data_IF_171958715905
#
_entry.id   IF_171958715905
#
_cell.length_a   1.000
_cell.length_b   1.000
_cell.length_c   1.000
_cell.angle_alpha   90.00
_cell.angle_beta   90.00
_cell.angle_gamma   90.00
#
_symmetry.space_group_name_H-M   'P 1'
#
loop_
_entity.id
_entity.type
_entity.pdbx_description
1 polymer ?
#
# COMPACT_ATOMS: atom_id res chain seq x y z
N UNK A 1 71.84 -5.20 8.76
CA UNK A 1 70.11 -3.94 9.02
C UNK A 1 69.61 -4.68 7.50
N UNK A 2 68.39 -5.11 8.06
CA UNK A 2 67.14 -4.78 6.68
C UNK A 2 66.07 -4.04 7.05
N UNK A 3 65.82 -2.67 6.04
CA UNK A 3 64.86 -1.92 6.57
C UNK A 3 63.48 -2.47 5.79
N UNK A 4 62.74 -2.39 6.74
CA UNK A 4 61.12 -2.70 7.12
C UNK A 4 60.73 -1.72 6.43
N UNK A 5 60.56 -1.83 4.95
CA UNK A 5 59.56 -0.71 4.24
C UNK A 5 57.89 -1.20 4.17
N UNK A 6 57.18 -0.38 5.03
CA UNK A 6 55.91 -0.59 4.84
C UNK A 6 55.13 -0.38 3.57
N UNK A 7 53.93 -0.75 3.48
CA UNK A 7 53.67 -1.05 1.68
C UNK A 7 52.95 0.64 1.71
N UNK A 8 52.98 1.47 0.93
CA UNK A 8 52.16 2.82 0.36
C UNK A 8 50.84 2.28 0.69
N UNK A 9 49.69 2.73 1.42
CA UNK A 9 48.72 2.81 1.29
C UNK A 9 47.55 3.40 0.11
N UNK A 10 48.65 4.25 -0.57
CA UNK A 10 47.86 4.95 -1.40
C UNK A 10 47.53 4.31 -2.78
N UNK A 11 48.54 3.36 -3.59
CA UNK A 11 48.31 2.53 -4.64
C UNK A 11 47.22 1.45 -4.52
N UNK A 12 46.29 1.92 -3.72
CA UNK A 12 45.11 0.33 -3.78
C UNK A 12 44.05 1.39 -4.19
N UNK A 13 43.47 1.07 -5.38
CA UNK A 13 41.97 1.89 -6.20
C UNK A 13 40.94 1.62 -5.10
N UNK A 14 40.76 3.19 -5.71
CA UNK A 14 39.64 4.15 -5.09
C UNK A 14 38.26 2.72 -4.43
N UNK A 15 38.15 1.82 -4.95
CA UNK A 15 36.85 0.86 -4.31
C UNK A 15 37.67 -0.18 -3.37
N UNK A 16 38.87 -0.12 -2.96
CA UNK A 16 39.26 -1.02 -1.97
C UNK A 16 39.67 0.14 -0.66
N UNK A 17 39.49 1.44 -0.72
CA UNK A 17 40.17 2.59 -0.18
C UNK A 17 38.74 2.59 0.60
N UNK A 18 37.21 2.25 -0.09
CA UNK A 18 36.28 2.70 0.78
C UNK A 18 36.03 2.02 2.13
N UNK A 19 36.27 0.08 1.95
CA UNK A 19 36.06 -0.94 2.90
C UNK A 19 36.67 -1.12 3.78
N UNK A 20 37.92 -0.14 3.91
CA UNK A 20 38.74 0.04 5.58
C UNK A 20 38.33 1.45 6.35
N UNK A 21 37.59 2.13 5.48
CA UNK A 21 37.23 3.29 7.44
C UNK A 21 35.98 3.10 7.41
N UNK A 22 34.87 2.49 7.23
CA UNK A 22 33.43 2.17 8.04
C UNK A 22 33.51 1.28 8.45
N UNK A 23 33.37 1.38 10.05
CA UNK A 23 33.24 0.26 10.96
C UNK A 23 31.86 -0.33 10.19
N UNK A 24 31.61 -1.42 10.25
CA UNK A 24 30.64 -2.01 9.64
C UNK A 24 29.58 -1.51 10.77
N UNK A 25 28.84 -1.18 10.76
CA UNK A 25 27.31 -0.66 11.49
C UNK A 25 26.93 -2.50 11.41
N UNK A 26 27.44 -3.42 12.25
CA UNK A 26 26.42 -4.48 12.95
C UNK A 26 25.46 -4.60 12.22
N UNK A 27 24.57 -5.16 11.37
CA UNK A 27 23.10 -5.12 11.08
C UNK A 27 22.72 -6.21 12.34
N UNK A 28 21.98 -5.16 12.96
CA UNK A 28 21.31 -5.52 14.05
C UNK A 28 20.00 -6.60 12.79
N UNK A 29 20.53 -7.53 12.85
CA UNK A 29 19.49 -8.94 12.35
C UNK A 29 18.04 -8.19 13.00
N UNK A 30 17.21 -7.31 12.41
CA UNK A 30 16.41 -6.92 12.66
C UNK A 30 15.17 -8.21 13.01
N UNK A 31 14.81 -8.47 14.03
CA UNK A 31 14.16 -9.35 14.38
C UNK A 31 12.77 -9.82 13.67
N UNK A 32 12.43 -10.87 13.35
CA UNK A 32 11.97 -10.82 12.39
C UNK A 32 10.38 -10.07 12.47
N UNK A 33 9.45 -9.76 11.65
CA UNK A 33 8.27 -8.79 12.44
C UNK A 33 7.55 -9.53 12.12
N UNK A 34 6.47 -10.49 13.38
CA UNK A 34 5.47 -11.20 12.95
C UNK A 34 3.96 -10.15 12.64
N UNK A 35 3.51 -10.08 11.88
CA UNK A 35 2.27 -9.59 11.16
C UNK A 35 1.09 -10.27 10.68
N UNK A 36 -0.37 -10.33 10.75
CA UNK A 36 -0.72 -10.68 9.94
C UNK A 36 -2.24 -9.65 9.87
N UNK A 37 -3.20 -9.48 9.12
CA UNK A 37 -4.15 -8.86 8.14
C UNK A 37 -4.92 -9.67 7.66
N UNK A 38 -6.30 -9.81 8.15
CA UNK A 38 -7.27 -10.28 7.30
C UNK A 38 -8.56 -9.19 6.86
N UNK A 39 -9.10 -8.74 6.09
CA UNK A 39 -10.67 -8.37 5.78
C UNK A 39 -10.55 -8.00 4.56
N UNK A 40 -10.58 -6.76 4.17
CA UNK A 40 -11.58 -6.21 2.79
C UNK A 40 -10.57 -5.02 2.30
N UNK A 41 -9.88 -5.04 1.57
CA UNK A 41 -9.59 -3.69 0.36
C UNK A 41 -10.46 -2.91 -0.32
N UNK A 42 -10.28 -1.88 -0.50
CA UNK A 42 -11.41 -1.19 -1.56
C UNK A 42 -10.59 -0.33 -1.54
N UNK A 43 -10.50 -0.15 -3.48
CA UNK A 43 -9.93 1.21 -3.93
C UNK A 43 -11.04 1.34 -4.69
N UNK A 44 -10.64 2.53 -5.15
CA UNK A 44 -10.99 3.97 -6.34
C UNK A 44 -10.44 4.84 -7.08
N UNK A 45 -10.02 4.66 -8.30
CA UNK A 45 -8.44 5.15 -9.25
C UNK A 45 -9.52 6.00 -10.20
N UNK A 46 -8.61 6.65 -11.05
CA UNK A 46 -9.27 7.58 -12.23
C UNK A 46 -9.00 6.56 -13.16
N UNK A 47 -9.39 6.03 -13.43
CA UNK A 47 -9.14 4.77 -14.60
C UNK A 47 -10.15 4.71 -14.92
N UNK A 48 -10.65 4.51 -16.25
CA UNK A 48 -12.00 3.97 -16.91
C UNK A 48 -12.56 2.52 -16.35
N UNK A 49 -13.80 1.94 -16.39
CA UNK A 49 -13.74 0.39 -16.11
C UNK A 49 -13.27 -0.40 -17.20
N UNK A 50 -12.91 -1.85 -16.89
CA UNK A 50 -12.52 -1.95 -15.45
C UNK A 50 -10.65 -1.64 -15.83
N UNK A 51 -9.88 -1.81 -14.35
CA UNK A 51 -8.51 -0.95 -14.65
C UNK A 51 -7.45 -1.74 -15.01
N UNK A 52 -7.03 -1.17 -15.76
CA UNK A 52 -6.03 -2.36 -16.64
C UNK A 52 -4.75 -2.63 -15.55
N UNK A 53 -4.82 -1.81 -14.95
CA UNK A 53 -3.17 -1.90 -13.85
C UNK A 53 -3.48 -3.42 -13.14
N UNK A 54 -4.37 -3.46 -12.48
CA UNK A 54 -4.76 -4.32 -11.58
C UNK A 54 -4.60 -6.13 -12.43
N UNK A 55 -5.21 -5.94 -12.98
CA UNK A 55 -5.03 -7.49 -13.77
C UNK A 55 -3.80 -7.37 -15.09
N UNK A 56 -2.83 -6.57 -14.79
CA UNK A 56 -1.74 -6.34 -15.62
C UNK A 56 -0.60 -6.37 -14.86
N UNK A 57 -0.61 -6.76 -13.28
CA UNK A 57 0.34 -6.01 -12.48
C UNK A 57 1.19 -4.94 -13.20
N UNK A 58 0.24 -3.55 -13.29
CA UNK A 58 0.70 -2.55 -13.21
C UNK A 58 1.69 -2.69 -14.80
N UNK A 59 1.62 -3.35 -15.85
CA UNK A 59 1.96 -3.62 -16.58
C UNK A 59 1.25 -2.94 -17.83
N UNK A 60 0.14 -2.66 -18.08
CA UNK A 60 -0.33 -1.79 -18.99
C UNK A 60 -0.55 -0.35 -18.13
N UNK A 61 -0.38 0.70 -19.16
CA UNK A 61 -0.26 2.24 -18.34
C UNK A 61 -1.95 2.02 -18.23
N UNK A 62 -2.29 2.94 -17.15
CA UNK A 62 -3.37 3.43 -16.81
C UNK A 62 -4.19 4.08 -17.76
N UNK A 63 -5.52 4.03 -17.56
CA UNK A 63 -6.39 5.18 -18.69
C UNK A 63 -6.29 6.32 -19.32
N UNK A 64 -6.04 7.20 -18.41
CA UNK A 64 -5.59 8.64 -18.16
C UNK A 64 -4.20 8.89 -17.91
N UNK A 65 -3.38 7.95 -18.29
CA UNK A 65 -1.43 7.86 -18.39
C UNK A 65 -1.41 8.45 -16.89
N UNK A 66 -1.85 8.66 -15.70
CA UNK A 66 -1.96 8.82 -14.68
C UNK A 66 -2.50 7.67 -13.85
N UNK A 67 -2.52 7.43 -12.09
CA UNK A 67 -2.87 6.59 -11.82
C UNK A 67 -3.13 7.18 -9.99
N UNK A 68 -4.33 8.01 -10.37
CA UNK A 68 -4.41 8.26 -8.67
C UNK A 68 -5.81 7.89 -8.40
N UNK A 69 -5.99 7.23 -6.49
CA UNK A 69 -6.55 6.63 -6.37
C UNK A 69 -6.83 6.80 -4.64
N UNK A 70 -7.60 6.59 -4.38
CA UNK A 70 -7.49 6.19 -2.81
C UNK A 70 -7.98 4.86 -2.14
N UNK A 71 -7.23 4.23 -1.42
CA UNK A 71 -7.65 3.32 -0.74
C UNK A 71 -7.93 2.63 0.86
N UNK A 72 -8.98 2.18 0.76
CA UNK A 72 -9.37 1.69 2.73
C UNK A 72 -8.77 0.34 2.52
N UNK A 73 -8.45 -0.23 4.02
CA UNK A 73 -8.32 -1.24 4.18
C UNK A 73 -9.38 -1.67 5.35
N UNK A 74 -10.14 -2.05 5.83
CA UNK A 74 -10.46 -2.64 6.82
C UNK A 74 -10.33 -4.38 7.43
N UNK A 75 -9.00 -3.64 8.83
CA UNK A 75 -9.23 -5.01 9.20
C UNK A 75 -9.40 -5.36 10.40
N UNK A 76 -10.52 -6.99 9.74
CA UNK A 76 -11.24 -7.82 10.53
C UNK A 76 -11.00 -8.13 11.77
N UNK A 77 -9.84 -8.44 11.30
CA UNK A 77 -9.05 -9.55 12.02
C UNK A 77 -7.33 -9.31 11.97
N UNK A 78 -6.60 -8.72 12.58
CA UNK A 78 -4.63 -8.71 12.82
C UNK A 78 -4.05 -8.93 13.91
N UNK A 79 -2.64 -8.86 13.38
CA UNK A 79 -1.93 -7.92 14.74
C UNK A 79 -0.84 -7.88 14.11
N UNK A 80 0.21 -6.88 15.05
CA UNK A 80 1.91 -7.01 14.49
C UNK A 80 2.58 -6.89 15.84
N UNK A 81 3.53 -8.04 16.17
CA UNK A 81 4.22 -8.53 16.98
C UNK A 81 3.24 -8.77 18.59
N UNK A 82 2.41 -9.25 18.52
CA UNK A 82 1.29 -8.93 19.16
C UNK A 82 0.27 -8.33 19.66
N UNK A 83 0.51 -7.07 19.35
CA UNK A 83 -0.45 -6.22 19.86
C UNK A 83 -1.64 -6.11 18.02
N UNK A 84 -2.88 -6.15 19.16
CA UNK A 84 -4.35 -6.16 18.37
C UNK A 84 -4.35 -5.04 17.78
N UNK A 85 -4.42 -5.17 16.19
CA UNK A 85 -4.96 -4.41 14.97
C UNK A 85 -6.33 -4.81 14.88
N UNK A 86 -7.27 -5.65 15.30
CA UNK A 86 -8.28 -5.85 14.54
C UNK A 86 -9.57 -4.59 14.97
N UNK A 87 -10.28 -4.58 14.02
CA UNK A 87 -11.28 -3.36 13.65
C UNK A 87 -10.66 -2.00 13.77
N UNK A 88 -9.23 -2.23 13.27
CA UNK A 88 -9.10 -1.01 12.89
C UNK A 88 -8.65 -0.48 11.52
N UNK A 89 -9.34 0.50 11.48
CA UNK A 89 -9.28 0.70 9.71
C UNK A 89 -7.99 2.04 9.50
N UNK A 90 -7.44 1.32 8.01
CA UNK A 90 -6.74 2.60 7.44
C UNK A 90 -7.35 3.14 5.75
N UNK A 91 -6.74 4.05 5.61
CA UNK A 91 -6.71 5.31 4.43
C UNK A 91 -5.39 5.13 3.53
N UNK A 92 -5.81 4.95 2.65
CA UNK A 92 -4.44 5.28 1.90
C UNK A 92 -4.69 6.10 0.53
N UNK A 93 -4.26 7.74 0.17
CA UNK A 93 -3.83 8.56 -0.68
C UNK A 93 -3.23 8.09 -1.47
N UNK A 94 -2.87 7.94 -2.59
CA UNK A 94 -1.75 7.08 -3.85
C UNK A 94 -1.91 8.04 -5.01
N UNK A 95 -1.20 8.74 -5.43
CA UNK A 95 -0.30 9.24 -6.58
C UNK A 95 0.46 8.42 -7.24
N UNK A 96 0.19 8.12 -8.45
CA UNK A 96 0.84 7.14 -8.97
C UNK A 96 1.30 8.51 -10.51
N UNK A 97 2.68 8.64 -11.13
CA UNK A 97 2.60 9.60 -12.33
C UNK A 97 2.55 9.21 -13.72
N UNK A 98 2.23 7.57 -13.55
CA UNK A 98 2.58 6.78 -14.63
C UNK A 98 2.38 5.37 -14.71
N UNK A 99 2.56 4.27 -15.14
CA UNK A 99 2.49 2.97 -14.80
C UNK A 99 2.24 2.52 -13.32
N UNK A 100 1.91 1.94 -12.70
CA UNK A 100 1.97 1.25 -11.18
C UNK A 100 3.04 0.70 -11.63
N UNK A 101 3.62 -0.05 -12.47
CA UNK A 101 4.49 -0.65 -11.90
C UNK A 101 6.05 -0.52 -12.29
N UNK A 102 5.65 1.24 -12.66
CA UNK A 102 7.12 1.72 -12.90
C UNK A 102 7.68 2.36 -11.41
N UNK A 103 7.00 2.05 -10.53
CA UNK A 103 7.39 2.87 -9.45
C UNK A 103 6.61 4.35 -9.32
N UNK A 104 7.68 5.35 -8.45
CA UNK A 104 7.49 6.90 -8.11
C UNK A 104 6.29 6.83 -7.83
N UNK A 105 5.90 6.45 -6.54
CA UNK A 105 4.27 6.18 -6.10
C UNK A 105 4.91 7.49 -4.70
N UNK A 106 4.09 8.74 -4.99
CA UNK A 106 3.52 9.28 -3.94
C UNK A 106 2.58 8.97 -2.94
N UNK A 107 2.43 9.13 -1.47
CA UNK A 107 1.46 7.85 -0.65
C UNK A 107 1.40 8.44 0.27
N UNK A 108 0.13 9.11 1.05
CA UNK A 108 -0.46 9.36 2.21
C UNK A 108 -1.21 8.29 3.08
N UNK A 109 -0.52 7.88 4.28
CA UNK A 109 -1.25 7.30 4.75
C UNK A 109 -2.28 7.94 6.00
N UNK A 110 -3.82 7.54 6.25
CA UNK A 110 -4.29 7.91 7.19
C UNK A 110 -4.56 6.46 8.61
N UNK A 111 -4.29 6.69 9.43
CA UNK A 111 -4.37 4.92 10.30
C UNK A 111 -5.62 5.84 11.47
N UNK A 112 -6.78 4.78 11.66
CA UNK A 112 -7.60 4.91 12.55
C UNK A 112 -7.18 5.84 13.95
N UNK A 113 -8.01 6.74 14.22
CA UNK A 113 -7.89 7.64 15.68
C UNK A 113 -7.46 6.95 16.63
N UNK A 114 -8.50 5.67 16.79
CA UNK A 114 -8.10 4.98 17.54
C UNK A 114 -7.44 3.84 18.09
N UNK A 115 -6.04 3.66 17.03
CA UNK A 115 -4.98 3.13 16.84
C UNK A 115 -3.97 3.26 17.96
N UNK A 116 -4.11 2.25 18.92
CA UNK A 116 -2.86 2.54 20.13
C UNK A 116 -1.55 3.13 19.75
N UNK A 117 -0.90 3.75 20.18
CA UNK A 117 0.55 4.21 19.52
C UNK A 117 1.56 3.13 19.08
N UNK A 118 1.23 1.65 19.69
CA UNK A 118 1.94 0.37 18.95
C UNK A 118 1.29 0.44 17.92
N UNK A 119 -0.05 0.13 17.80
CA UNK A 119 -0.95 -0.32 16.42
C UNK A 119 -0.64 0.54 15.55
N UNK A 120 -0.62 1.93 15.90
CA UNK A 120 -0.18 3.04 14.83
C UNK A 120 1.06 3.12 14.08
N UNK A 121 2.40 2.63 14.96
CA UNK A 121 3.07 2.31 14.91
C UNK A 121 3.51 0.95 13.33
N UNK A 122 2.77 -0.09 14.20
CA UNK A 122 2.94 -1.03 13.25
C UNK A 122 2.09 -0.98 11.98
N UNK A 123 0.87 -0.01 11.92
CA UNK A 123 0.14 -0.19 10.66
C UNK A 123 1.38 0.79 9.79
N UNK A 124 1.89 1.76 10.09
CA UNK A 124 2.92 2.51 9.10
C UNK A 124 4.15 1.46 8.52
N UNK A 125 5.07 0.63 9.67
CA UNK A 125 5.61 -0.25 9.23
C UNK A 125 5.17 -1.23 8.49
N UNK A 126 4.10 -1.66 8.13
CA UNK A 126 3.57 -3.08 7.35
C UNK A 126 3.35 -1.81 5.86
N UNK A 127 2.54 -0.71 5.83
CA UNK A 127 2.02 -0.27 4.64
C UNK A 127 3.29 0.87 4.30
N UNK A 128 3.83 0.88 4.99
CA UNK A 128 5.60 1.67 4.12
C UNK A 128 6.35 0.05 3.44
N UNK A 129 6.04 -1.23 3.42
CA UNK A 129 6.76 -2.04 3.14
C UNK A 129 8.18 -2.38 3.62
N UNK A 130 8.33 -1.78 4.99
CA UNK A 130 9.29 -2.02 6.18
C UNK A 130 9.22 -3.38 7.25
N UNK A 131 7.93 -3.48 7.19
CA UNK A 131 7.47 -5.24 8.06
C UNK A 131 7.64 -6.02 6.92
N UNK A 132 7.87 -5.96 5.77
CA UNK A 132 8.06 -7.07 4.43
C UNK A 132 7.45 -7.87 4.53
N UNK A 133 7.29 -9.19 3.99
CA UNK A 133 6.04 -10.18 4.07
C UNK A 133 5.33 -9.45 2.31
N UNK A 134 3.83 -9.87 2.41
CA UNK A 134 2.92 -9.36 1.61
C UNK A 134 3.24 -7.76 1.41
N UNK A 135 3.21 -6.99 1.61
CA UNK A 135 3.57 -5.54 1.56
C UNK A 135 5.12 -4.91 1.42
N UNK A 136 6.03 -6.17 1.12
CA UNK A 136 7.21 -5.66 1.17
C UNK A 136 7.45 -4.68 -0.36
N UNK A 137 6.68 -5.12 -1.12
CA UNK A 137 6.51 -4.48 -2.83
C UNK A 137 6.32 -2.85 -2.63
N UNK A 138 6.15 -2.11 -1.54
CA UNK A 138 5.86 -1.02 -1.29
C UNK A 138 7.46 -0.01 -1.52
N UNK A 139 8.02 -0.94 -0.87
CA UNK A 139 9.22 -0.42 -0.60
C UNK A 139 10.40 -0.14 -2.09
N UNK A 140 9.73 -0.70 -3.31
CA UNK A 140 10.16 -0.26 -4.22
C UNK A 140 9.28 0.55 -5.04
N UNK A 141 7.88 0.58 -4.95
CA UNK A 141 7.15 1.26 -5.23
C UNK A 141 6.85 2.55 -5.01
N UNK A 142 7.10 2.97 -4.03
CA UNK A 142 6.65 4.34 -2.80
C UNK A 142 7.92 5.03 -3.27
N UNK A 143 8.19 6.29 -3.60
CA UNK A 143 9.31 7.03 -4.21
C UNK A 143 9.33 8.16 -2.48
N UNK A 144 7.72 8.58 -2.57
CA UNK A 144 7.31 9.41 -1.55
C UNK A 144 6.90 9.45 -0.52
N UNK A 145 6.77 9.31 0.63
CA UNK A 145 5.71 9.52 1.99
C UNK A 145 5.28 11.15 1.96
N UNK A 146 4.21 11.32 1.32
CA UNK A 146 3.76 12.81 1.70
C UNK A 146 3.25 13.43 2.86
N UNK A 147 2.74 12.38 3.19
CA UNK A 147 2.25 12.57 4.92
C UNK A 147 1.70 10.70 5.52
N UNK A 148 2.01 11.19 7.16
CA UNK A 148 1.12 9.87 7.60
C UNK A 148 0.29 10.67 9.01
N UNK A 149 -0.94 10.30 9.62
CA UNK A 149 -1.60 10.89 10.28
C UNK A 149 -2.45 10.05 10.60
N UNK A 150 -3.22 10.25 11.94
CA UNK A 150 -4.63 10.13 13.03
C UNK A 150 -6.01 10.47 12.16
N UNK A 151 -6.72 9.89 11.85
CA UNK A 151 -8.12 10.28 11.19
C UNK A 151 -8.97 9.32 12.06
N UNK A 152 -10.56 9.83 12.13
CA UNK A 152 -11.19 8.88 11.68
C UNK A 152 -11.27 8.24 10.42
N UNK A 153 -11.23 7.30 10.28
CA UNK A 153 -11.25 6.52 9.13
C UNK A 153 -12.41 5.04 9.11
N UNK A 154 -13.96 5.50 8.66
CA UNK A 154 -15.25 4.88 8.50
C UNK A 154 -15.43 4.21 7.37
N UNK A 155 -15.69 3.31 7.47
CA UNK A 155 -16.08 1.98 6.53
C UNK A 155 -17.23 1.22 6.97
N UNK A 156 -18.30 1.64 6.23
CA UNK A 156 -19.88 0.93 6.24
C UNK A 156 -20.28 -0.13 4.75
N UNK A 157 -20.09 -1.40 5.07
CA UNK A 157 -20.73 -2.40 4.43
C UNK A 157 -22.17 -2.96 4.46
N UNK A 158 -22.50 -1.96 2.94
CA UNK A 158 -24.13 -1.87 3.64
C UNK A 158 -24.55 -3.34 1.59
N UNK A 159 -24.90 -4.07 1.57
CA UNK A 159 -24.80 -5.29 0.64
C UNK A 159 -24.07 -4.77 -0.51
N UNK A 160 -24.51 -4.28 -1.74
CA UNK A 160 -23.61 -4.32 -2.79
C UNK A 160 -22.97 -3.10 -3.13
N UNK A 161 -22.62 -2.76 -1.51
CA UNK A 161 -21.97 -0.80 -1.85
C UNK A 161 -20.88 -1.16 -0.09
N UNK A 162 -19.78 0.00 -0.70
CA UNK A 162 -19.05 0.42 0.51
C UNK A 162 -18.97 1.34 0.41
N UNK A 163 -19.37 2.51 1.92
CA UNK A 163 -19.25 3.90 2.28
C UNK A 163 -17.75 4.11 3.07
N UNK A 164 -17.05 5.18 2.09
CA UNK A 164 -15.60 4.85 2.88
C UNK A 164 -15.62 7.01 3.06
N UNK A 165 -15.01 7.30 4.43
CA UNK A 165 -14.96 8.23 4.92
C UNK A 165 -13.75 8.47 5.47
N UNK A 166 -12.74 9.57 5.24
CA UNK A 166 -11.32 9.61 5.95
C UNK A 166 -11.41 11.38 6.83
N UNK A 167 -11.68 11.34 7.60
CA UNK A 167 -11.87 13.03 8.42
C UNK A 167 -12.71 13.91 6.86
N UNK A 168 -12.28 14.30 6.78
CA UNK A 168 -12.79 15.48 5.77
C UNK A 168 -12.09 15.48 4.44
N UNK A 169 -11.62 14.71 4.24
CA UNK A 169 -10.61 14.53 3.02
C UNK A 169 -10.85 13.45 1.85
N UNK A 170 -11.62 12.34 2.14
CA UNK A 170 -11.71 11.62 1.39
C UNK A 170 -13.24 10.77 1.76
N UNK A 171 -14.05 11.02 0.93
CA UNK A 171 -15.50 10.55 0.77
C UNK A 171 -15.65 9.91 -0.54
N UNK A 172 -15.99 8.49 -0.38
CA UNK A 172 -15.97 7.63 -1.59
C UNK A 172 -16.73 6.49 -0.78
N UNK A 173 -18.10 6.47 -2.00
CA UNK A 173 -18.91 5.18 -2.41
C UNK A 173 -18.96 4.50 -3.50
N UNK A 174 -18.55 3.35 -3.36
CA UNK A 174 -18.26 2.40 -4.63
C UNK A 174 -19.73 1.58 -4.38
N UNK A 175 -19.96 0.84 -5.56
CA UNK A 175 -20.90 -0.05 -5.62
C UNK A 175 -20.24 -1.51 -6.48
N UNK A 176 -20.80 -2.60 -6.13
CA UNK A 176 -20.40 -3.63 -6.79
C UNK A 176 -21.54 -3.71 -8.23
N UNK A 177 -19.91 -4.27 -9.26
CA UNK A 177 -20.83 -4.78 -10.35
C UNK A 177 -22.00 -5.74 -10.34
N UNK A 178 -23.29 -6.02 -10.60
CA UNK A 178 -23.77 -6.92 -10.81
C UNK A 178 -23.21 -8.14 -12.04
N UNK A 179 -23.58 -9.57 -11.53
CA UNK A 179 -23.09 -10.13 -12.74
C UNK A 179 -24.58 -10.76 -12.89
N UNK A 180 -24.44 -11.93 -13.44
CA UNK A 180 -25.61 -12.21 -14.16
C UNK A 180 -26.65 -12.73 -13.06
N UNK A 181 -26.11 -13.38 -11.94
CA UNK A 181 -27.08 -13.45 -11.13
C UNK A 181 -27.35 -12.41 -10.07
N UNK A 182 -27.63 -12.21 -9.49
CA UNK A 182 -28.19 -10.42 -8.83
C UNK A 182 -26.88 -11.00 -7.51
N UNK A 183 -27.25 -11.88 -7.05
CA UNK A 183 -26.30 -12.18 -5.75
C UNK A 183 -24.71 -12.40 -5.59
N UNK A 184 -24.25 -12.40 -7.02
CA UNK A 184 -23.11 -12.54 -7.26
C UNK A 184 -22.49 -11.54 -8.48
N UNK A 185 -21.69 -10.83 -7.64
CA UNK A 185 -20.98 -9.61 -8.32
C UNK A 185 -20.09 -10.24 -9.39
N UNK A 186 -19.68 -8.79 -10.38
CA UNK A 186 -18.34 -9.58 -11.47
C UNK A 186 -17.37 -9.81 -10.24
N UNK A 187 -16.57 -10.95 -10.67
CA UNK A 187 -15.40 -11.28 -10.54
C UNK A 187 -14.43 -11.38 -11.07
N UNK A 188 -12.68 -11.00 -10.87
CA UNK A 188 -11.87 -11.68 -11.69
C UNK A 188 -11.08 -12.35 -10.65
N UNK A 189 -10.96 -13.53 -11.06
CA UNK A 189 -10.39 -14.69 -10.21
C UNK A 189 -9.00 -15.38 -10.47
N UNK A 190 -8.15 -15.83 -9.38
CA UNK A 190 -6.83 -16.40 -10.26
C UNK A 190 -6.61 -15.22 -10.72
N UNK A 191 -6.03 -13.77 -10.40
CA UNK A 191 -4.85 -12.77 -11.10
C UNK A 191 -3.90 -12.84 -10.56
N UNK A 192 -2.78 -12.51 -10.93
CA UNK A 192 -1.23 -12.43 -10.12
C UNK A 192 -1.63 -11.33 -9.53
N UNK A 193 -2.46 -10.41 -8.92
CA UNK A 193 -2.62 -9.04 -8.00
C UNK A 193 -2.51 -9.92 -6.64
N UNK A 194 -1.20 -8.81 -6.19
CA UNK A 194 -0.80 -8.96 -4.82
C UNK A 194 -1.17 -8.76 -3.77
N UNK A 195 -1.87 -7.49 -4.01
CA UNK A 195 -2.89 -7.16 -2.45
C UNK A 195 -4.06 -7.77 -2.68
N UNK A 196 -4.49 -8.24 -3.15
CA UNK A 196 -5.59 -9.22 -3.53
C UNK A 196 -5.91 -10.68 -4.86
N UNK A 197 -6.13 -11.81 -4.65
CA UNK A 197 -5.94 -12.62 -5.96
C UNK A 197 -7.26 -12.59 -6.92
N UNK A 198 -8.22 -12.28 -6.01
CA UNK A 198 -9.75 -12.62 -6.19
C UNK A 198 -10.24 -11.63 -6.24
N UNK A 199 -10.55 -10.32 -7.22
CA UNK A 199 -10.96 -9.00 -7.53
C UNK A 199 -12.93 -9.14 -7.60
N UNK A 200 -13.76 -7.77 -6.80
CA UNK A 200 -15.06 -8.06 -6.75
C UNK A 200 -14.88 -6.36 -8.14
N UNK A 201 -15.02 -6.69 -8.93
CA UNK A 201 -15.32 -5.56 -9.68
C UNK A 201 -16.46 -4.54 -9.21
N UNK A 202 -16.18 -3.25 -8.76
CA UNK A 202 -16.82 -2.14 -8.99
C UNK A 202 -16.58 -0.96 -9.25
N UNK A 203 -17.32 0.34 -9.34
CA UNK A 203 -17.51 1.35 -9.65
C UNK A 203 -17.86 2.36 -8.56
N UNK A 204 -16.97 3.69 -9.01
CA UNK A 204 -17.65 4.71 -7.76
C UNK A 204 -18.99 5.27 -8.34
N UNK A 205 -19.71 5.46 -6.92
CA UNK A 205 -20.68 6.15 -7.24
C UNK A 205 -20.50 8.03 -6.71
N UNK A 206 -20.27 7.87 -5.82
CA UNK A 206 -18.96 9.44 -5.38
C UNK A 206 -18.01 8.85 -4.45
N UNK A 207 -17.13 10.30 -5.27
CA UNK A 207 -15.84 9.69 -4.62
C UNK A 207 -14.86 10.88 -4.67
N UNK A 208 -15.03 11.38 -3.79
CA UNK A 208 -14.00 13.06 -4.01
C UNK A 208 -12.76 12.73 -2.99
N UNK A 209 -11.60 13.49 -3.65
CA UNK A 209 -10.57 13.58 -2.30
C UNK A 209 -9.80 14.88 -2.55
N UNK A 210 -9.38 15.36 -1.50
CA UNK A 210 -9.46 16.86 -1.05
C UNK A 210 -8.40 16.93 0.33
N UNK A 211 -6.80 16.66 -0.31
CA UNK A 211 -5.80 16.75 1.08
C UNK A 211 -4.68 16.74 -0.44
N UNK A 212 -3.58 17.17 0.40
CA UNK A 212 -1.92 17.56 0.12
C UNK A 212 -2.06 17.97 -1.09
N UNK A 213 -2.86 18.81 -1.69
CA UNK A 213 -2.59 19.55 -2.60
C UNK A 213 -3.44 18.77 -4.07
N UNK A 214 -4.08 17.82 -3.75
CA UNK A 214 -5.49 16.90 -4.70
C UNK A 214 -6.46 17.03 -4.24
N UNK A 215 -6.91 17.27 -5.61
CA UNK A 215 -8.26 17.49 -6.17
C UNK A 215 -8.71 17.03 -6.75
N UNK A 216 -9.60 15.59 -6.50
CA UNK A 216 -10.13 14.86 -7.38
C UNK A 216 -11.51 13.99 -7.19
N UNK A 217 -12.41 13.37 -8.33
CA UNK A 217 -13.50 13.17 -8.29
C UNK A 217 -12.92 11.80 -8.88
N UNK A 218 -13.34 10.60 -8.48
CA UNK A 218 -13.71 9.79 -9.20
C UNK A 218 -15.10 8.54 -9.36
N UNK A 219 -15.99 9.89 -9.32
CA UNK A 219 -17.44 8.85 -9.56
C UNK A 219 -17.62 8.67 -10.89
N UNK A 220 -18.01 7.69 -11.03
CA UNK A 220 -18.28 6.40 -12.38
C UNK A 220 -16.97 5.86 -12.91
N UNK A 221 -16.09 6.24 -12.12
CA UNK A 221 -14.78 5.99 -12.16
C UNK A 221 -14.09 4.00 -11.85
N UNK A 222 -13.43 3.12 -11.81
CA UNK A 222 -12.67 1.90 -11.26
C UNK A 222 -12.97 2.10 -9.90
N UNK A 223 -13.61 0.85 -9.72
CA UNK A 223 -13.26 0.97 -8.53
C UNK A 223 -13.17 -0.91 -7.99
N UNK A 224 -12.69 -1.40 -6.69
CA UNK A 224 -12.54 -2.68 -6.88
C UNK A 224 -12.72 -2.76 -4.96
N UNK A 225 -13.13 -4.35 -4.94
CA UNK A 225 -12.99 -4.76 -3.25
C UNK A 225 -12.02 -6.46 -3.42
N UNK A 226 -11.25 -6.23 -2.55
CA UNK A 226 -10.48 -6.92 -2.30
C UNK A 226 -10.72 -7.66 -1.28
N UNK A 227 -10.68 -9.17 -1.01
CA UNK A 227 -10.59 -9.91 0.30
C UNK A 227 -8.95 -9.89 0.30
N UNK A 228 -8.48 -9.72 1.60
CA UNK A 228 -7.41 -9.86 1.57
C UNK A 228 -6.81 -10.83 3.06
N UNK A 229 -5.66 -11.43 2.84
CA UNK A 229 -5.19 -12.23 3.99
C UNK A 229 -3.39 -11.75 3.76
N UNK A 230 -3.14 -10.88 4.56
CA UNK A 230 -1.65 -10.65 4.37
C UNK A 230 -1.00 -10.73 5.47
N UNK A 231 0.68 -11.03 5.03
CA UNK A 231 1.30 -11.58 6.89
C UNK A 231 2.58 -11.15 6.24
N UNK A 232 3.47 -11.33 7.41
CA UNK A 232 5.06 -10.79 7.06
C UNK A 232 5.77 -11.38 8.48
N UNK A 233 7.25 -11.25 8.10
CA UNK A 233 8.00 -10.66 7.27
C UNK A 233 7.92 -11.86 6.38
N UNK A 234 7.34 -13.23 5.85
CA UNK A 234 8.25 -14.01 4.93
C UNK A 234 6.26 -14.42 4.96
N UNK A 235 6.13 -13.75 3.49
CA UNK A 235 4.64 -14.08 2.94
C UNK A 235 4.15 -15.83 2.61
#
# INVERSE_FOLDING_TARGET
MATNKRPDADRLPISQRIDQRMPNPKRREATPTNWQIKGELFLNCSCEMFCPCVVSLGAHPPTEGHCHAWMAIAIDEGHYEGEDLSGLNVGLLVDIPGRMGEGNWKVAAYVDENASGKAYNGILQIFSGAAGGTTGLFTMLVSEIIGAERAPVKIIRDGNKRSIQIGRKIAGEIEMIAGKSPDHPVMISNSKYWMGPDIIAARGLKSKVRDYGRVWDFGGKSAEICPIEWQGPNP
#
